data_IF_575044130429
#
_entry.id   IF_575044130429
#
_cell.length_a   1.000
_cell.length_b   1.000
_cell.length_c   1.000
_cell.angle_alpha   90.00
_cell.angle_beta   90.00
_cell.angle_gamma   90.00
#
_symmetry.space_group_name_H-M   'P 1'
#
loop_
_entity.id
_entity.type
_entity.pdbx_description
1 polymer ?
#
# COMPACT_ATOMS: atom_id res chain seq x y z
N UNK A 1 14.24 61.78 41.73
CA UNK A 1 13.50 63.15 41.28
C UNK A 1 12.35 62.32 40.24
N UNK A 2 10.87 62.27 40.52
CA UNK A 2 10.18 62.77 41.51
C UNK A 2 8.76 62.06 41.12
N UNK A 3 8.15 61.53 41.91
CA UNK A 3 6.43 61.81 41.82
C UNK A 3 5.44 61.78 40.64
N UNK A 4 5.20 60.93 40.62
CA UNK A 4 3.72 60.47 41.31
C UNK A 4 2.87 61.99 40.89
N UNK A 5 1.08 61.63 40.15
CA UNK A 5 -0.42 62.47 40.64
C UNK A 5 -1.35 61.96 39.24
N UNK A 6 -1.72 60.61 39.77
CA UNK A 6 -3.61 60.44 40.67
C UNK A 6 -4.21 61.55 39.95
N UNK A 7 -5.72 60.63 39.90
CA UNK A 7 -7.09 61.26 39.90
C UNK A 7 -7.66 61.34 38.45
N UNK A 8 -9.14 61.17 38.14
CA UNK A 8 -9.76 60.71 38.65
C UNK A 8 -11.12 59.56 38.36
N UNK A 9 -11.45 58.78 38.54
CA UNK A 9 -13.18 58.21 38.54
C UNK A 9 -13.61 59.41 37.68
N UNK A 10 -14.58 59.27 36.68
CA UNK A 10 -15.63 59.29 35.91
C UNK A 10 -16.69 57.61 35.89
N UNK A 11 -17.63 57.79 36.31
CA UNK A 11 -18.01 56.75 35.75
C UNK A 11 -19.70 56.64 35.38
N UNK A 12 -20.20 56.26 33.84
CA UNK A 12 -21.08 56.29 33.39
C UNK A 12 -21.42 54.65 33.23
N UNK A 13 -22.36 53.99 33.80
CA UNK A 13 -23.01 52.88 33.62
C UNK A 13 -23.91 53.41 32.27
N UNK A 14 -23.89 53.13 30.97
CA UNK A 14 -24.91 52.89 29.82
C UNK A 14 -25.03 51.52 29.65
N UNK A 15 -26.00 50.85 29.74
CA UNK A 15 -26.36 49.60 29.28
C UNK A 15 -27.09 50.11 28.17
N UNK A 16 -26.91 49.29 26.68
CA UNK A 16 -27.38 49.26 25.53
C UNK A 16 -27.51 47.51 25.18
N UNK A 17 -27.95 47.44 24.83
CA UNK A 17 -28.19 45.93 23.95
C UNK A 17 -27.61 45.96 22.66
N UNK A 18 -26.91 44.59 22.39
CA UNK A 18 -27.11 43.85 21.26
C UNK A 18 -27.16 44.70 19.98
N UNK A 19 -25.64 44.62 19.33
CA UNK A 19 -25.76 44.07 17.47
C UNK A 19 -24.42 44.03 17.14
N UNK A 20 -24.58 42.31 16.83
CA UNK A 20 -23.81 41.75 16.30
C UNK A 20 -22.30 41.16 16.67
N UNK A 21 -21.96 39.91 16.86
CA UNK A 21 -20.52 40.05 16.59
C UNK A 21 -19.71 39.56 15.24
N UNK A 22 -19.46 40.89 15.05
CA UNK A 22 -18.49 40.93 13.85
C UNK A 22 -17.20 39.84 14.38
N UNK A 23 -16.93 38.85 14.46
CA UNK A 23 -15.58 38.33 14.60
C UNK A 23 -14.55 38.75 13.32
N UNK A 24 -13.50 39.57 13.67
CA UNK A 24 -12.53 39.97 12.80
C UNK A 24 -11.81 38.20 12.95
N UNK A 25 -11.69 38.08 11.80
CA UNK A 25 -10.96 36.82 11.87
C UNK A 25 -9.28 36.91 11.95
N UNK A 26 -8.14 37.08 13.03
CA UNK A 26 -7.25 36.46 12.78
C UNK A 26 -6.14 35.54 12.54
N UNK A 27 -5.50 36.54 11.17
CA UNK A 27 -5.12 35.45 10.57
C UNK A 27 -3.20 35.47 10.74
N UNK A 28 -3.14 34.49 11.61
CA UNK A 28 -1.67 33.72 11.65
C UNK A 28 -1.58 32.62 12.33
N UNK A 29 -1.94 31.13 12.21
CA UNK A 29 -0.94 29.77 12.31
C UNK A 29 -0.79 28.74 11.28
N UNK A 30 -0.30 28.81 10.98
CA UNK A 30 0.10 27.00 9.51
C UNK A 30 -1.11 25.94 10.05
N UNK A 31 -1.73 26.14 10.96
CA UNK A 31 -2.29 24.38 10.98
C UNK A 31 -2.39 23.47 10.10
N UNK A 32 -1.23 22.62 10.13
CA UNK A 32 -1.68 21.75 8.91
C UNK A 32 -2.77 21.20 8.89
N UNK A 33 -3.34 20.46 7.15
CA UNK A 33 -4.30 20.09 6.97
C UNK A 33 -5.44 18.91 7.93
N UNK A 34 -6.24 19.19 8.45
CA UNK A 34 -7.53 18.18 9.55
C UNK A 34 -6.99 17.31 8.61
N UNK A 35 -7.33 15.72 9.50
CA UNK A 35 -7.86 14.67 8.96
C UNK A 35 -8.76 14.97 7.45
N UNK A 36 -9.90 16.03 7.79
CA UNK A 36 -10.84 16.13 6.89
C UNK A 36 -10.61 16.79 6.03
N UNK A 37 -9.62 17.64 5.91
CA UNK A 37 -8.79 18.39 4.78
C UNK A 37 -8.24 17.55 4.04
N UNK A 38 -7.77 16.53 4.54
CA UNK A 38 -6.97 15.53 4.06
C UNK A 38 -7.52 14.39 3.36
N UNK A 39 -8.51 13.96 3.63
CA UNK A 39 -10.02 13.18 3.29
C UNK A 39 -10.65 14.48 2.20
N UNK A 40 -10.86 15.48 2.15
CA UNK A 40 -11.13 16.30 1.01
C UNK A 40 -10.08 16.83 -0.39
N UNK A 41 -9.10 16.95 0.68
CA UNK A 41 -8.12 16.99 -0.43
C UNK A 41 -7.61 15.49 -1.36
N UNK A 42 -7.82 14.19 -0.66
CA UNK A 42 -7.75 12.65 -1.29
C UNK A 42 -8.85 12.98 -2.19
N UNK A 43 -10.08 13.31 -2.35
CA UNK A 43 -11.48 13.28 -3.04
C UNK A 43 -10.98 14.15 -4.50
N UNK A 44 -10.15 15.32 -4.24
CA UNK A 44 -9.98 16.55 -5.37
C UNK A 44 -8.94 16.23 -6.27
N UNK A 45 -7.81 15.32 -5.54
CA UNK A 45 -6.45 14.69 -6.52
C UNK A 45 -6.28 13.44 -6.51
N UNK A 46 -7.23 12.52 -6.47
CA UNK A 46 -7.12 11.49 -7.05
C UNK A 46 -6.94 11.16 -8.67
N UNK A 47 -6.42 11.06 -9.62
CA UNK A 47 -7.28 10.64 -10.44
C UNK A 47 -8.52 10.04 -10.77
N UNK A 48 -9.71 10.86 -11.16
CA UNK A 48 -11.14 10.39 -10.85
C UNK A 48 -11.32 8.92 -11.19
N UNK A 49 -11.47 7.80 -10.41
CA UNK A 49 -11.88 6.84 -10.25
C UNK A 49 -13.31 7.07 -10.39
N UNK A 50 -13.89 7.71 -11.61
CA UNK A 50 -15.34 7.41 -11.68
C UNK A 50 -15.92 6.14 -10.84
N UNK A 51 -16.65 6.32 -10.20
CA UNK A 51 -17.53 5.05 -9.53
C UNK A 51 -18.43 5.26 -10.10
N UNK A 52 -18.38 3.98 -11.37
CA UNK A 52 -19.39 3.89 -12.14
C UNK A 52 -20.54 4.33 -11.06
N UNK A 53 -21.39 4.17 -12.02
CA UNK A 53 -23.05 5.37 -11.63
C UNK A 53 -23.86 3.49 -11.64
N UNK A 54 -24.65 3.17 -10.19
CA UNK A 54 -24.97 2.19 -10.13
C UNK A 54 -25.58 1.11 -11.00
N UNK A 55 -26.03 1.58 -12.03
CA UNK A 55 -25.55 0.89 -13.74
C UNK A 55 -24.77 0.40 -14.40
N UNK A 56 -23.61 0.29 -14.05
CA UNK A 56 -22.30 0.64 -14.36
C UNK A 56 -21.36 -0.24 -14.04
N UNK A 57 -21.83 -1.19 -12.77
CA UNK A 57 -20.55 -2.00 -12.05
C UNK A 57 -20.24 -2.54 -13.00
N UNK A 58 -19.13 -2.58 -12.93
CA UNK A 58 -18.01 -3.84 -13.73
C UNK A 58 -18.40 -5.37 -13.49
N UNK A 59 -18.24 -6.04 -14.57
CA UNK A 59 -18.62 -7.40 -14.28
C UNK A 59 -17.33 -7.79 -14.06
N UNK A 60 -17.90 -9.34 -13.44
CA UNK A 60 -16.64 -10.27 -12.89
C UNK A 60 -15.72 -10.13 -13.98
N UNK A 61 -16.06 -10.25 -15.14
CA UNK A 61 -15.56 -9.95 -16.78
C UNK A 61 -14.44 -8.78 -16.69
N UNK A 62 -15.08 -7.80 -16.26
CA UNK A 62 -14.33 -6.85 -17.07
C UNK A 62 -13.17 -6.31 -15.31
N UNK A 63 -13.81 -6.93 -14.42
CA UNK A 63 -12.67 -6.64 -12.82
C UNK A 63 -11.88 -7.68 -13.26
N UNK A 64 -11.71 -8.84 -13.82
CA UNK A 64 -10.57 -9.58 -14.50
C UNK A 64 -9.28 -9.31 -15.12
N UNK A 65 -10.47 -8.61 -16.53
CA UNK A 65 -9.83 -8.03 -17.61
C UNK A 65 -9.12 -6.76 -16.76
N UNK A 66 -10.15 -6.34 -15.80
CA UNK A 66 -8.87 -4.87 -14.97
C UNK A 66 -7.62 -5.18 -14.13
N UNK A 67 -7.86 -6.13 -13.70
CA UNK A 67 -6.37 -6.81 -13.29
C UNK A 67 -5.78 -7.40 -13.47
N UNK A 68 -5.47 -8.13 -14.76
CA UNK A 68 -4.68 -8.17 -15.78
C UNK A 68 -3.68 -7.02 -16.71
N UNK A 69 -5.00 -5.69 -16.82
CA UNK A 69 -4.36 -4.72 -17.04
C UNK A 69 -2.96 -3.94 -15.99
N UNK A 70 -3.93 -3.73 -14.71
CA UNK A 70 -2.88 -3.71 -13.55
C UNK A 70 -1.76 -4.24 -13.01
N UNK A 71 -2.03 -5.87 -13.22
CA UNK A 71 -0.76 -6.51 -13.46
C UNK A 71 0.48 -5.92 -14.02
N UNK A 72 -0.13 -5.36 -15.81
CA UNK A 72 1.32 -5.42 -16.53
C UNK A 72 1.30 -4.18 -16.31
N UNK A 73 0.64 -2.99 -16.00
CA UNK A 73 1.07 -2.13 -15.17
C UNK A 73 2.30 -1.58 -14.26
N UNK A 74 2.03 -2.09 -13.12
CA UNK A 74 2.75 -2.67 -12.20
C UNK A 74 4.10 -3.59 -12.43
N UNK A 75 4.35 -4.18 -13.66
CA UNK A 75 5.75 -4.72 -14.05
C UNK A 75 5.81 -3.46 -15.24
N UNK A 76 5.13 -2.76 -15.61
CA UNK A 76 6.04 -1.12 -16.01
C UNK A 76 6.71 -0.38 -15.02
N UNK A 77 5.94 0.18 -14.54
CA UNK A 77 6.40 0.57 -12.48
C UNK A 77 7.41 0.04 -11.99
N UNK A 78 7.47 -1.39 -12.00
CA UNK A 78 8.66 -2.01 -11.27
C UNK A 78 10.01 -1.81 -12.18
N UNK A 79 9.75 -1.64 -13.20
CA UNK A 79 11.15 -1.54 -14.31
C UNK A 79 11.82 -0.44 -14.22
N UNK A 80 11.22 0.96 -13.57
CA UNK A 80 11.45 2.22 -13.65
C UNK A 80 11.79 2.18 -12.42
N UNK A 81 11.74 1.48 -11.37
CA UNK A 81 12.54 1.95 -10.26
C UNK A 81 14.07 1.03 -9.99
N UNK A 82 14.58 0.25 -10.65
CA UNK A 82 15.54 -0.05 -10.36
C UNK A 82 15.29 -1.89 -9.60
N UNK A 83 14.04 -2.14 -9.52
CA UNK A 83 13.89 -3.16 -8.52
C UNK A 83 13.28 -3.99 -9.38
N UNK A 84 13.09 -5.68 -9.88
CA UNK A 84 13.08 -6.03 -10.97
C UNK A 84 11.77 -7.52 -9.99
N UNK A 85 10.92 -6.96 -10.09
CA UNK A 85 9.74 -7.57 -9.44
C UNK A 85 10.53 -9.49 -10.66
N UNK A 86 10.11 -10.44 -9.59
CA UNK A 86 10.52 -11.72 -10.23
C UNK A 86 8.64 -12.02 -10.85
N UNK A 87 8.79 -13.25 -11.98
CA UNK A 87 7.72 -13.56 -12.26
C UNK A 87 7.53 -15.01 -11.81
N UNK A 88 6.18 -14.85 -11.59
CA UNK A 88 5.90 -16.07 -10.44
C UNK A 88 6.04 -17.49 -11.70
N UNK A 89 6.91 -18.55 -11.15
CA UNK A 89 7.01 -20.06 -11.55
C UNK A 89 6.11 -20.35 -12.49
N UNK A 90 6.15 -20.81 -13.61
CA UNK A 90 4.90 -21.58 -13.80
C UNK A 90 4.04 -23.00 -13.37
N UNK A 91 3.73 -23.53 -13.64
CA UNK A 91 2.31 -24.24 -12.99
C UNK A 91 3.44 -25.51 -12.19
N UNK A 92 2.60 -25.64 -10.84
CA UNK A 92 3.44 -26.72 -10.27
C UNK A 92 2.50 -28.02 -10.81
N UNK A 93 4.23 -28.95 -10.44
CA UNK A 93 3.29 -30.54 -10.71
C UNK A 93 2.11 -31.03 -9.61
N UNK A 94 1.31 -31.88 -10.41
CA UNK A 94 0.48 -32.68 -9.21
C UNK A 94 0.98 -33.88 -8.69
N UNK A 95 0.98 -33.19 -7.17
CA UNK A 95 1.95 -33.81 -6.28
C UNK A 95 1.45 -36.02 -6.38
N UNK A 96 0.08 -35.81 -7.04
CA UNK A 96 -0.51 -37.21 -7.31
C UNK A 96 -0.30 -38.25 -8.02
N UNK A 97 0.60 -37.25 -9.74
CA UNK A 97 1.22 -38.04 -10.83
C UNK A 97 2.03 -37.68 -11.07
N UNK A 98 2.99 -36.54 -10.40
CA UNK A 98 4.16 -36.38 -10.67
C UNK A 98 5.86 -37.35 -10.18
N UNK A 99 6.45 -37.11 -11.24
CA UNK A 99 7.87 -38.15 -10.75
C UNK A 99 8.59 -37.62 -9.68
N UNK A 100 9.61 -37.83 -8.96
CA UNK A 100 10.95 -37.59 -8.10
C UNK A 100 11.57 -36.35 -9.21
N UNK A 101 11.51 -36.27 -10.02
CA UNK A 101 12.75 -35.18 -10.79
C UNK A 101 11.53 -33.95 -11.11
N UNK A 102 10.55 -34.21 -11.29
CA UNK A 102 9.03 -32.83 -11.52
C UNK A 102 9.46 -32.32 -10.13
N UNK A 103 9.18 -33.07 -8.95
CA UNK A 103 8.90 -32.63 -7.97
C UNK A 103 10.15 -31.63 -7.57
N UNK A 104 11.49 -32.30 -7.45
CA UNK A 104 12.69 -31.37 -7.13
C UNK A 104 13.00 -30.29 -7.97
N UNK A 105 12.55 -30.21 -9.36
CA UNK A 105 12.50 -29.14 -10.21
C UNK A 105 12.12 -27.95 -9.86
N UNK A 106 10.59 -28.51 -9.57
CA UNK A 106 9.76 -27.52 -8.58
C UNK A 106 9.86 -27.31 -7.36
N UNK A 107 10.66 -27.85 -6.55
CA UNK A 107 11.50 -27.21 -5.20
C UNK A 107 12.75 -25.99 -5.66
N UNK A 108 13.05 -26.48 -6.52
CA UNK A 108 14.27 -25.38 -7.27
C UNK A 108 13.75 -24.06 -7.52
N UNK A 109 12.32 -24.39 -8.37
CA UNK A 109 11.66 -23.25 -8.73
C UNK A 109 11.26 -22.11 -7.62
N UNK A 110 10.98 -22.98 -6.89
CA UNK A 110 9.74 -22.33 -5.49
C UNK A 110 10.83 -21.54 -4.90
N UNK A 111 12.20 -22.22 -4.00
CA UNK A 111 13.18 -21.69 -3.75
C UNK A 111 13.77 -20.18 -4.52
N UNK A 112 14.02 -20.65 -5.60
CA UNK A 112 14.28 -19.28 -6.75
C UNK A 112 13.65 -18.19 -6.31
N UNK A 113 12.21 -18.42 -6.71
CA UNK A 113 11.29 -17.75 -6.66
C UNK A 113 10.98 -16.66 -5.48
N UNK A 114 11.17 -17.44 -4.43
CA UNK A 114 11.25 -16.71 -3.07
C UNK A 114 12.15 -16.10 -2.78
N UNK A 115 13.17 -16.30 -3.21
CA UNK A 115 14.86 -15.55 -3.04
C UNK A 115 15.10 -14.47 -4.11
N UNK A 116 14.61 -14.29 -4.92
CA UNK A 116 14.43 -13.09 -6.08
C UNK A 116 12.94 -12.37 -4.93
N UNK A 117 12.05 -12.69 -4.70
CA UNK A 117 11.11 -12.00 -4.28
C UNK A 117 11.58 -11.29 -3.32
N UNK A 118 12.48 -11.75 -2.37
CA UNK A 118 13.00 -11.12 -1.04
C UNK A 118 13.40 -9.91 -1.69
N UNK A 119 14.46 -10.50 -2.27
CA UNK A 119 15.44 -9.89 -3.08
C UNK A 119 14.87 -8.38 -3.97
N UNK A 120 13.70 -8.06 -4.17
CA UNK A 120 12.70 -7.00 -4.85
C UNK A 120 12.43 -6.65 -4.04
N UNK A 121 11.70 -7.38 -2.64
CA UNK A 121 11.20 -6.48 -1.50
C UNK A 121 12.18 -5.65 -0.88
N UNK A 122 13.48 -5.97 -0.69
CA UNK A 122 14.67 -5.40 0.03
C UNK A 122 14.84 -4.26 -0.88
N UNK A 123 14.90 -4.58 -2.41
CA UNK A 123 15.24 -3.15 -3.14
C UNK A 123 14.22 -2.14 -2.94
N UNK A 124 12.66 -2.59 -3.21
CA UNK A 124 11.38 -1.75 -2.78
C UNK A 124 12.08 -0.79 -1.63
N UNK A 125 12.38 -1.29 -0.57
CA UNK A 125 12.77 -0.95 0.81
C UNK A 125 13.99 0.14 1.08
N UNK A 126 14.74 -0.07 -0.16
CA UNK A 126 15.83 0.78 0.12
C UNK A 126 15.40 2.13 -1.08
N UNK A 127 15.00 1.97 -1.74
CA UNK A 127 14.01 2.74 -3.10
C UNK A 127 13.25 4.09 -1.85
N UNK A 128 12.16 3.45 -1.19
CA UNK A 128 11.78 4.29 -0.13
C UNK A 128 12.87 4.76 0.74
N UNK A 129 13.46 4.37 1.70
CA UNK A 129 14.26 5.04 2.69
C UNK A 129 15.30 5.70 1.76
N UNK A 130 15.75 5.99 0.45
CA UNK A 130 16.56 6.76 -0.65
C UNK A 130 15.51 8.07 -0.94
N UNK A 131 14.37 7.95 -0.80
CA UNK A 131 13.54 8.86 -1.31
C UNK A 131 12.26 9.45 -0.49
N UNK A 132 12.68 9.40 0.98
CA UNK A 132 11.77 9.60 1.98
C UNK A 132 11.07 11.49 2.16
N UNK A 133 12.39 11.77 1.63
CA UNK A 133 12.37 13.64 1.74
C UNK A 133 11.49 13.97 0.00
N UNK A 134 11.74 13.04 -0.59
CA UNK A 134 11.18 13.86 -2.12
C UNK A 134 9.55 12.77 -2.46
N UNK A 135 10.01 11.42 -1.98
CA UNK A 135 8.60 10.70 -2.25
C UNK A 135 7.46 10.93 -2.47
N UNK A 136 6.08 11.13 -2.97
CA UNK A 136 4.70 11.83 -2.78
C UNK A 136 3.82 10.46 -2.29
N UNK A 137 2.86 10.60 -1.54
CA UNK A 137 2.46 9.61 -0.83
C UNK A 137 1.60 8.69 -2.03
N UNK A 138 1.36 9.10 -3.26
CA UNK A 138 0.81 8.34 -3.99
C UNK A 138 1.64 7.30 -4.17
N UNK A 139 3.11 7.75 -4.68
CA UNK A 139 4.57 6.81 -5.29
C UNK A 139 4.48 5.92 -3.91
N UNK A 140 4.59 6.56 -2.55
CA UNK A 140 4.64 5.76 -1.55
C UNK A 140 3.92 4.66 -1.11
N UNK A 141 2.56 4.73 -1.45
CA UNK A 141 1.89 3.92 -1.51
C UNK A 141 1.48 2.48 -2.68
N UNK A 142 2.03 3.10 -3.78
CA UNK A 142 2.44 2.42 -4.88
C UNK A 142 3.76 1.47 -4.84
N UNK A 143 4.53 1.95 -4.21
CA UNK A 143 5.82 1.18 -3.71
C UNK A 143 5.28 0.16 -2.90
N UNK A 144 4.66 0.12 -1.43
CA UNK A 144 4.11 -0.66 -0.62
C UNK A 144 3.05 -1.82 -0.82
N UNK A 145 2.28 -1.19 -1.83
CA UNK A 145 1.04 -2.29 -2.99
C UNK A 145 2.23 -2.98 -3.25
N UNK A 146 3.16 -2.98 -4.56
CA UNK A 146 4.41 -3.61 -4.78
C UNK A 146 4.49 -4.82 -3.63
N UNK A 147 5.34 -4.46 -2.57
CA UNK A 147 5.82 -5.04 -1.77
C UNK A 147 4.74 -6.20 -0.91
N UNK A 148 3.46 -5.83 -1.02
CA UNK A 148 2.75 -6.73 -0.16
C UNK A 148 1.99 -7.35 -1.17
N UNK A 149 1.92 -7.53 -2.57
CA UNK A 149 1.36 -7.75 -3.61
C UNK A 149 2.95 -9.40 -4.00
N UNK A 150 4.15 -9.27 -3.78
CA UNK A 150 5.22 -9.91 -3.51
C UNK A 150 5.51 -10.70 -2.51
N UNK A 151 4.85 -10.57 -1.45
CA UNK A 151 5.45 -11.34 -0.41
C UNK A 151 3.87 -12.08 -0.58
N UNK A 152 2.93 -11.90 -0.79
CA UNK A 152 2.06 -12.46 -1.22
C UNK A 152 1.84 -13.51 -1.61
N UNK A 153 2.50 -13.06 -3.00
CA UNK A 153 2.53 -14.17 -4.12
C UNK A 153 3.33 -15.26 -3.48
N UNK A 154 5.04 -15.07 -3.40
CA UNK A 154 5.27 -16.03 -2.49
C UNK A 154 5.07 -16.82 -1.43
N UNK A 155 4.30 -16.32 -0.62
CA UNK A 155 3.73 -17.18 0.02
C UNK A 155 2.29 -18.34 -0.51
N UNK A 156 1.58 -17.68 -1.57
CA UNK A 156 0.49 -18.64 -2.01
C UNK A 156 1.70 -19.62 -2.76
N UNK A 157 2.60 -19.24 -3.94
CA UNK A 157 3.29 -20.32 -4.35
C UNK A 157 4.07 -21.51 -3.61
N UNK A 158 4.60 -21.05 -2.52
CA UNK A 158 5.03 -22.00 -1.50
C UNK A 158 4.23 -22.86 -0.99
N UNK A 159 2.64 -22.42 -0.56
CA UNK A 159 1.73 -23.04 0.47
C UNK A 159 1.31 -23.85 -0.62
N UNK A 160 1.06 -23.65 -2.15
CA UNK A 160 0.49 -24.66 -3.17
C UNK A 160 2.20 -25.90 -3.42
N UNK A 161 3.09 -25.44 -3.50
CA UNK A 161 4.03 -26.12 -3.84
C UNK A 161 3.83 -27.59 -2.33
N UNK A 162 3.77 -27.24 -1.04
CA UNK A 162 3.48 -27.80 -0.08
C UNK A 162 2.75 -28.46 -0.06
N UNK A 163 1.37 -28.11 -0.44
CA UNK A 163 0.42 -29.55 -0.69
C UNK A 163 0.81 -30.23 -1.33
N UNK A 164 1.58 -29.87 -2.90
CA UNK A 164 1.78 -31.20 -4.38
C UNK A 164 2.68 -31.57 -3.20
N UNK A 165 3.28 -30.96 -2.36
CA UNK A 165 4.49 -31.86 -2.29
C UNK A 165 4.08 -33.31 -0.84
N UNK A 166 3.17 -32.84 -0.34
CA UNK A 166 2.56 -33.78 0.94
C UNK A 166 1.43 -34.81 -0.03
N UNK A 167 0.96 -34.47 -0.99
CA UNK A 167 -0.03 -35.16 -1.73
C UNK A 167 0.98 -36.49 -2.27
N UNK A 168 1.97 -35.93 -3.04
CA UNK A 168 3.99 -36.47 -3.55
C UNK A 168 3.91 -37.60 -2.31
N UNK A 169 4.61 -37.00 -1.30
CA UNK A 169 4.65 -38.41 -0.07
C UNK A 169 4.06 -39.28 0.36
N UNK A 170 2.75 -38.81 0.51
CA UNK A 170 1.83 -39.59 0.71
C UNK A 170 1.78 -40.75 -0.43
N UNK A 171 1.64 -40.93 -1.32
CA UNK A 171 2.04 -41.58 -2.40
C UNK A 171 3.21 -42.75 -2.36
N UNK A 172 3.82 -41.82 -1.85
CA UNK A 172 5.86 -42.84 -2.20
C UNK A 172 5.97 -43.68 -0.83
N UNK A 173 5.03 -43.39 -0.03
CA UNK A 173 5.51 -43.55 1.12
C UNK A 173 7.01 -42.98 2.07
N UNK A 174 6.93 -41.66 1.87
CA UNK A 174 8.13 -41.05 1.99
C UNK A 174 7.78 -40.12 3.14
N UNK A 175 8.08 -40.90 4.67
CA UNK A 175 7.12 -39.84 5.51
C UNK A 175 8.26 -39.20 5.93
N UNK A 176 9.25 -38.45 5.55
CA UNK A 176 10.12 -37.45 5.98
C UNK A 176 10.95 -38.28 6.94
N UNK A 177 11.53 -39.37 7.43
CA UNK A 177 12.20 -39.57 8.75
C UNK A 177 13.33 -38.72 8.72
N UNK A 178 13.34 -37.91 9.91
CA UNK A 178 14.38 -36.82 10.50
C UNK A 178 15.74 -37.71 10.25
N UNK A 179 16.35 -36.85 9.88
CA UNK A 179 18.31 -36.99 10.37
C UNK A 179 18.04 -34.92 10.69
#
# INVERSE_FOLDING_TARGET
MSLLIRSLFAATLAVSASTALAATQDNARPVGPTLGDIARQAEQQGPAIQLPAAGNLPTIGDVAKQQEAQAKAAAAAAANSGCTRPKVPGKLPDGKTATEQEMRDAQIAVKAYVSQSEAFNACLDKLVKASLDRITAREYLALIQQYDLTYSAMQIFAERFNVQLRAYRARTGDTGNSQ
#
